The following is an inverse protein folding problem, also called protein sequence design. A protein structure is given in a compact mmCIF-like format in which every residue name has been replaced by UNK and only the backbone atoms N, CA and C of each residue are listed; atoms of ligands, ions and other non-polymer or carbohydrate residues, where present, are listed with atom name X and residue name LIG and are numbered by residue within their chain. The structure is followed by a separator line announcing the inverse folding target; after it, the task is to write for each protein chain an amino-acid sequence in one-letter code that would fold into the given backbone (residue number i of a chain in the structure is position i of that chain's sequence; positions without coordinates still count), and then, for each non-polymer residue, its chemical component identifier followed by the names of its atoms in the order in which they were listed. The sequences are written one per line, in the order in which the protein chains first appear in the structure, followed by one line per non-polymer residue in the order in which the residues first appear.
data_IF_853771191741
#
_entry.id   IF_853771191741
#
_cell.length_a   1.000
_cell.length_b   1.000
_cell.length_c   1.000
_cell.angle_alpha   90.00
_cell.angle_beta   90.00
_cell.angle_gamma   90.00
#
_symmetry.space_group_name_H-M   'P 1'
#
loop_
_entity.id
_entity.type
_entity.pdbx_description
1 polymer ?
#
# COMPACT_ATOMS: atom_id res chain seq x y z
N UNK A 1 -39.13 -3.00 -27.48
CA UNK A 1 -39.89 -1.77 -27.03
C UNK A 1 -40.26 -2.22 -25.82
N UNK A 2 -39.47 -2.53 -24.28
CA UNK A 2 -39.59 -2.43 -22.98
C UNK A 2 -38.80 -2.46 -22.25
N UNK A 3 -37.75 -0.92 -22.00
CA UNK A 3 -37.18 -0.76 -20.83
C UNK A 3 -37.72 -1.43 -19.71
N UNK A 4 -37.21 -2.22 -18.67
CA UNK A 4 -37.43 -1.81 -17.05
C UNK A 4 -36.49 -1.56 -16.20
N UNK A 5 -36.03 -0.43 -15.67
CA UNK A 5 -35.03 0.04 -14.49
C UNK A 5 -34.64 -1.23 -13.68
N UNK A 6 -33.26 -0.97 -13.42
CA UNK A 6 -32.74 -1.45 -12.05
C UNK A 6 -33.90 -0.69 -11.03
N UNK A 7 -33.93 -2.14 -9.89
CA UNK A 7 -34.69 -1.44 -8.62
C UNK A 7 -33.52 -1.74 -7.46
N UNK A 8 -33.18 -1.36 -6.94
CA UNK A 8 -32.23 -1.30 -5.73
C UNK A 8 -33.25 -1.74 -4.45
N UNK A 9 -33.37 -2.76 -3.95
CA UNK A 9 -33.74 -3.30 -2.87
C UNK A 9 -32.84 -3.62 -1.88
N UNK A 10 -32.59 -2.96 -0.77
CA UNK A 10 -32.34 -3.35 0.37
C UNK A 10 -33.16 -3.50 1.60
N UNK A 11 -33.12 -5.49 1.48
CA UNK A 11 -33.75 -5.66 2.66
C UNK A 11 -33.14 -6.41 3.81
N UNK A 12 -33.38 -5.99 5.04
CA UNK A 12 -32.38 -6.58 6.16
C UNK A 12 -33.13 -7.12 6.38
N UNK A 13 -33.13 -8.81 6.71
CA UNK A 13 -33.97 -10.02 7.48
C UNK A 13 -32.47 -11.02 7.56
N UNK A 14 -32.32 -11.59 8.75
CA UNK A 14 -31.69 -12.72 9.17
C UNK A 14 -31.47 -14.05 8.24
N UNK A 15 -30.14 -14.24 7.87
CA UNK A 15 -29.59 -14.94 7.20
C UNK A 15 -30.08 -14.85 5.57
N UNK A 16 -29.19 -13.69 5.21
CA UNK A 16 -29.67 -13.30 4.30
C UNK A 16 -28.49 -13.97 2.76
N UNK A 17 -29.01 -15.07 1.56
CA UNK A 17 -28.10 -14.98 1.01
C UNK A 17 -28.57 -14.25 -0.37
N UNK A 18 -27.95 -13.15 -0.72
CA UNK A 18 -28.27 -12.24 -1.89
C UNK A 18 -27.58 -13.18 -3.36
N UNK A 19 -28.32 -13.33 -3.98
CA UNK A 19 -28.22 -13.96 -5.66
C UNK A 19 -28.28 -12.86 -6.62
N UNK A 20 -27.07 -12.28 -7.38
CA UNK A 20 -27.40 -11.77 -8.45
C UNK A 20 -26.27 -12.48 -9.57
N UNK A 21 -26.89 -13.03 -10.91
CA UNK A 21 -26.45 -13.12 -12.19
C UNK A 21 -25.06 -11.93 -12.39
N UNK A 22 -23.43 -12.39 -13.02
CA UNK A 22 -23.78 -13.51 -12.61
C UNK A 22 -23.01 -13.84 -10.83
N UNK A 23 -23.62 -15.05 -10.93
CA UNK A 23 -23.73 -15.23 -8.93
C UNK A 23 -22.41 -14.41 -8.27
N UNK A 24 -22.68 -13.58 -7.52
CA UNK A 24 -22.08 -13.27 -6.30
C UNK A 24 -23.26 -12.74 -5.21
N UNK A 25 -22.51 -13.72 -3.67
CA UNK A 25 -23.27 -13.42 -2.04
C UNK A 25 -22.10 -13.80 -1.50
N UNK A 26 -22.80 -12.69 -0.09
CA UNK A 26 -22.32 -12.27 1.06
C UNK A 26 -22.53 -13.58 1.72
N UNK A 27 -20.97 -13.99 2.40
CA UNK A 27 -21.23 -15.14 2.97
C UNK A 27 -20.84 -14.86 4.42
N UNK A 28 -21.33 -15.35 5.49
CA UNK A 28 -21.15 -15.02 6.97
C UNK A 28 -20.97 -16.60 7.58
N UNK A 29 -19.49 -17.25 7.79
CA UNK A 29 -19.49 -18.45 7.94
C UNK A 29 -19.51 -18.76 9.68
N UNK A 30 -20.45 -19.68 10.10
CA UNK A 30 -20.16 -20.89 10.74
C UNK A 30 -19.86 -22.12 9.99
N UNK A 31 -18.60 -22.47 10.21
CA UNK A 31 -17.95 -23.00 8.53
C UNK A 31 -18.08 -24.94 9.06
N UNK A 32 -19.62 -25.10 8.59
CA UNK A 32 -19.38 -26.30 8.10
C UNK A 32 -19.04 -26.65 6.82
N UNK A 33 -18.27 -27.31 6.28
CA UNK A 33 -17.31 -28.05 5.37
C UNK A 33 -18.31 -28.35 4.25
N UNK A 34 -19.74 -29.18 4.31
CA UNK A 34 -20.81 -29.31 3.28
C UNK A 34 -21.47 -28.15 2.66
N UNK A 35 -21.31 -27.17 3.39
CA UNK A 35 -22.42 -25.66 2.81
C UNK A 35 -21.50 -25.22 2.00
N UNK A 36 -20.18 -24.62 2.37
CA UNK A 36 -19.35 -24.51 1.68
C UNK A 36 -18.83 -24.85 0.68
N UNK A 37 -18.81 -26.43 0.58
CA UNK A 37 -18.74 -27.33 -0.92
C UNK A 37 -19.81 -26.71 -1.55
N UNK A 38 -21.11 -26.78 -1.00
CA UNK A 38 -22.19 -26.82 -2.15
C UNK A 38 -22.46 -25.25 -2.66
N UNK A 39 -22.16 -24.14 -2.04
CA UNK A 39 -21.57 -22.91 -2.57
C UNK A 39 -21.30 -22.54 -3.25
N UNK A 40 -20.12 -23.16 -3.62
CA UNK A 40 -18.94 -23.10 -4.36
C UNK A 40 -18.84 -23.98 -6.10
N UNK A 41 -20.20 -24.31 -5.66
CA UNK A 41 -20.47 -25.03 -7.11
C UNK A 41 -20.83 -24.51 -8.01
N UNK A 42 -20.67 -24.79 -9.67
CA UNK A 42 -21.31 -24.25 -10.47
C UNK A 42 -22.87 -23.94 -10.37
N UNK A 43 -23.55 -22.69 -10.66
CA UNK A 43 -22.96 -22.18 -11.96
C UNK A 43 -22.37 -20.80 -10.92
N UNK A 44 -21.78 -20.93 -9.67
CA UNK A 44 -20.96 -19.81 -9.05
C UNK A 44 -19.56 -19.18 -9.59
N UNK A 45 -19.34 -18.17 -10.49
CA UNK A 45 -18.33 -17.77 -10.59
C UNK A 45 -17.37 -16.59 -9.95
N UNK A 46 -18.22 -15.91 -8.37
CA UNK A 46 -17.50 -15.53 -7.14
C UNK A 46 -18.31 -15.28 -6.30
N UNK A 47 -17.52 -14.98 -5.10
CA UNK A 47 -18.26 -14.70 -4.03
C UNK A 47 -17.61 -13.90 -3.52
N UNK A 48 -17.69 -12.32 -2.73
CA UNK A 48 -17.09 -11.95 -1.40
C UNK A 48 -17.44 -12.68 0.20
N UNK A 49 -16.41 -13.23 0.50
CA UNK A 49 -15.74 -13.99 1.83
C UNK A 49 -16.09 -12.97 2.80
N UNK A 50 -16.60 -12.83 3.71
CA UNK A 50 -16.46 -11.92 5.05
C UNK A 50 -15.93 -12.97 6.30
N UNK A 51 -14.90 -12.81 6.26
CA UNK A 51 -14.06 -13.22 7.70
C UNK A 51 -13.80 -12.67 8.96
N UNK A 52 -13.25 -13.25 10.16
CA UNK A 52 -12.93 -12.45 11.19
C UNK A 52 -11.67 -11.67 11.20
N UNK A 53 -11.66 -10.34 11.76
CA UNK A 53 -10.57 -9.79 12.51
C UNK A 53 -10.28 -8.90 11.54
N UNK A 54 -8.52 -9.47 11.03
CA UNK A 54 -7.56 -9.48 9.92
C UNK A 54 -7.62 -9.90 8.69
N UNK A 55 -9.09 -10.71 8.64
CA UNK A 55 -9.27 -11.62 7.23
C UNK A 55 -8.61 -13.02 7.75
N UNK A 56 -8.82 -13.45 8.78
CA UNK A 56 -8.95 -15.14 9.19
C UNK A 56 -9.36 -15.80 9.04
N UNK A 57 -9.06 -16.96 8.78
CA UNK A 57 -10.17 -18.32 8.74
C UNK A 57 -9.66 -19.50 9.37
N UNK A 58 -9.96 -20.27 9.77
CA UNK A 58 -9.66 -21.21 10.99
C UNK A 58 -8.74 -22.22 10.67
N UNK A 59 -7.49 -21.73 10.50
CA UNK A 59 -5.97 -22.75 10.04
C UNK A 59 -5.93 -24.56 10.70
N UNK A 60 -6.64 -24.77 11.71
CA UNK A 60 -7.17 -26.18 11.87
C UNK A 60 -8.11 -26.31 11.34
N UNK A 61 -8.35 -26.39 9.87
CA UNK A 61 -9.94 -26.64 9.27
C UNK A 61 -9.30 -26.80 7.56
N UNK A 62 -8.46 -27.69 7.51
CA UNK A 62 -7.57 -28.02 6.12
C UNK A 62 -8.86 -28.29 5.10
N UNK A 63 -9.88 -29.14 5.90
CA UNK A 63 -10.77 -29.38 4.47
C UNK A 63 -11.53 -28.02 4.09
N UNK A 64 -11.90 -27.02 4.64
CA UNK A 64 -12.30 -25.46 4.20
C UNK A 64 -11.33 -24.66 3.36
N UNK A 65 -10.09 -25.02 3.41
CA UNK A 65 -8.54 -24.47 2.83
C UNK A 65 -8.98 -25.24 1.61
N UNK A 66 -9.11 -26.31 1.45
CA UNK A 66 -8.96 -27.09 0.56
C UNK A 66 -10.30 -27.22 -0.48
N UNK A 67 -11.58 -26.75 0.27
CA UNK A 67 -12.44 -26.06 -0.62
C UNK A 67 -12.46 -25.21 -1.41
N UNK A 68 -11.87 -24.22 -0.35
CA UNK A 68 -11.16 -22.79 -1.40
C UNK A 68 -10.10 -22.92 -2.37
N UNK A 69 -9.46 -23.87 -2.57
CA UNK A 69 -8.23 -23.52 -2.98
C UNK A 69 -8.97 -24.90 -4.56
N UNK A 70 -9.70 -25.49 -4.07
CA UNK A 70 -10.53 -26.25 -5.29
C UNK A 70 -11.43 -24.79 -6.22
N UNK A 71 -12.02 -24.81 -5.64
CA UNK A 71 -12.83 -23.30 -5.98
C UNK A 71 -12.01 -22.84 -7.01
N UNK A 72 -11.00 -21.84 -6.63
CA UNK A 72 -10.05 -21.28 -7.04
C UNK A 72 -9.27 -21.64 -8.41
N UNK A 73 -9.07 -23.04 -8.15
CA UNK A 73 -8.67 -23.24 -9.40
C UNK A 73 -9.72 -23.95 -10.61
N UNK A 74 -10.89 -24.32 -9.93
CA UNK A 74 -12.05 -23.94 -10.98
C UNK A 74 -12.39 -23.17 -11.69
N UNK A 75 -11.60 -21.60 -11.00
CA UNK A 75 -11.93 -20.85 -11.66
C UNK A 75 -12.87 -19.51 -10.79
N UNK A 76 -13.51 -20.03 -9.37
CA UNK A 76 -14.27 -19.03 -8.51
C UNK A 76 -12.94 -17.96 -8.36
N UNK A 77 -13.48 -16.89 -8.18
CA UNK A 77 -13.02 -15.78 -7.81
C UNK A 77 -13.25 -15.46 -6.24
N UNK A 78 -12.42 -15.69 -4.97
CA UNK A 78 -13.03 -15.28 -4.15
C UNK A 78 -12.29 -14.22 -3.25
N UNK A 79 -13.05 -13.04 -3.09
CA UNK A 79 -12.76 -11.70 -2.25
C UNK A 79 -13.08 -11.88 -1.19
N UNK A 80 -11.77 -12.24 -0.17
CA UNK A 80 -12.04 -11.53 1.33
C UNK A 80 -11.79 -10.87 1.58
N UNK A 81 -12.93 -10.38 2.54
CA UNK A 81 -12.97 -8.98 3.11
C UNK A 81 -13.48 -9.56 4.62
N UNK A 82 -12.70 -7.70 5.29
CA UNK A 82 -13.27 -8.55 7.12
C UNK A 82 -15.11 -7.87 7.13
N UNK A 83 -15.15 -8.71 8.38
CA UNK A 83 -16.84 -8.29 9.13
C UNK A 83 -16.44 -6.97 9.97
N UNK A 84 -15.22 -6.42 10.03
CA UNK A 84 -15.08 -5.80 10.89
C UNK A 84 -15.60 -4.24 10.32
N UNK A 85 -16.23 -3.53 11.28
CA UNK A 85 -16.83 -1.98 10.59
C UNK A 85 -15.75 -1.21 10.25
N UNK A 86 -14.43 -1.24 11.06
CA UNK A 86 -12.98 -0.76 10.39
C UNK A 86 -11.80 -1.60 10.58
N UNK A 87 -11.38 -1.88 9.73
CA UNK A 87 -9.97 -2.30 9.50
C UNK A 87 -9.71 -2.59 8.32
N UNK A 88 -8.53 -3.90 8.38
CA UNK A 88 -8.00 -4.23 6.59
C UNK A 88 -7.98 -5.40 6.63
N UNK A 89 -8.23 -6.64 6.07
CA UNK A 89 -7.70 -7.79 5.49
C UNK A 89 -6.17 -7.98 5.37
N UNK A 90 -5.53 -8.32 6.14
CA UNK A 90 -3.61 -8.46 6.27
C UNK A 90 -3.43 -9.68 6.34
N UNK A 91 -2.29 -9.60 5.11
CA UNK A 91 -1.51 -11.16 5.31
C UNK A 91 -0.51 -11.40 6.29
N UNK A 92 -0.37 -10.55 7.15
CA UNK A 92 0.45 -10.31 8.43
C UNK A 92 0.25 -11.43 8.89
N UNK A 93 -0.87 -12.52 9.37
CA UNK A 93 -1.12 -13.13 10.38
C UNK A 93 -0.72 -14.74 9.41
N UNK A 94 -0.53 -15.83 10.02
CA UNK A 94 -0.42 -16.77 9.39
C UNK A 94 -1.92 -16.95 9.25
N UNK A 95 -3.03 -17.03 9.90
CA UNK A 95 -3.91 -17.08 9.28
C UNK A 95 -4.86 -16.67 7.90
N UNK A 96 -4.22 -14.94 8.29
CA UNK A 96 -4.39 -14.61 6.64
C UNK A 96 -3.42 -14.83 5.29
N UNK A 97 -2.45 -15.21 5.30
CA UNK A 97 -1.85 -16.04 4.94
C UNK A 97 -2.18 -17.55 3.79
N UNK A 98 -2.77 -18.30 5.20
CA UNK A 98 -3.76 -19.42 4.69
C UNK A 98 -4.60 -19.58 3.57
N UNK A 99 -5.53 -18.08 3.99
CA UNK A 99 -6.33 -18.20 2.71
C UNK A 99 -5.46 -17.43 1.18
N UNK A 100 -5.00 -16.68 1.13
CA UNK A 100 -4.19 -16.26 -0.07
C UNK A 100 -3.17 -17.27 -0.78
N UNK A 101 -2.67 -18.47 0.39
CA UNK A 101 -1.96 -19.42 -0.27
C UNK A 101 -2.89 -20.60 -0.77
N UNK A 102 -4.36 -20.20 -0.33
CA UNK A 102 -5.43 -20.63 -0.89
C UNK A 102 -6.23 -20.16 -2.25
N UNK A 103 -5.28 -18.95 -2.60
CA UNK A 103 -5.81 -18.88 -3.75
C UNK A 103 -6.89 -17.52 -3.67
N UNK A 104 -7.22 -16.86 -2.63
CA UNK A 104 -8.16 -15.98 -2.07
C UNK A 104 -7.69 -14.49 -2.62
N UNK A 105 -8.38 -13.58 -3.13
CA UNK A 105 -7.67 -12.18 -3.11
C UNK A 105 -8.28 -11.48 -2.04
N UNK A 106 -7.09 -10.31 -1.19
CA UNK A 106 -7.10 -9.84 0.06
C UNK A 106 -8.06 -8.67 -0.81
N UNK A 107 -9.46 -8.27 0.20
CA UNK A 107 -10.31 -6.95 -0.25
C UNK A 107 -9.70 -5.98 0.73
N UNK A 108 -8.43 -6.12 1.88
CA UNK A 108 -7.99 -4.99 2.04
C UNK A 108 -8.76 -4.09 2.97
N UNK A 109 -8.85 -2.89 2.81
CA UNK A 109 -9.94 -2.09 3.45
C UNK A 109 -11.54 -2.27 2.68
N UNK A 110 -11.60 -2.33 1.98
CA UNK A 110 -12.94 -2.58 1.28
C UNK A 110 -14.06 -2.84 1.69
N UNK A 111 -14.98 -2.18 1.87
CA UNK A 111 -16.19 -2.46 2.66
C UNK A 111 -16.95 -3.89 1.31
N UNK A 112 -17.92 -4.39 2.09
CA UNK A 112 -18.05 -5.98 1.25
C UNK A 112 -19.49 -5.22 -0.08
N UNK A 113 -19.78 -3.91 0.29
CA UNK A 113 -20.82 -3.46 -1.14
C UNK A 113 -19.39 -3.13 -2.32
N UNK A 114 -18.39 -2.48 -1.62
CA UNK A 114 -17.28 -2.14 -3.00
C UNK A 114 -16.86 -3.20 -3.65
N UNK A 115 -16.53 -4.01 -2.57
CA UNK A 115 -16.24 -5.65 -2.98
C UNK A 115 -16.80 -6.30 -4.22
N UNK A 116 -18.07 -6.51 -3.71
CA UNK A 116 -19.32 -6.90 -4.77
C UNK A 116 -18.98 -6.07 -5.82
N UNK A 117 -19.75 -4.69 -5.73
CA UNK A 117 -19.44 -3.97 -7.08
C UNK A 117 -17.97 -3.82 -8.15
N UNK A 118 -16.96 -3.72 -7.30
CA UNK A 118 -16.00 -3.99 -8.02
C UNK A 118 -15.48 -5.67 -8.81
N UNK A 119 -16.19 -6.81 -7.80
CA UNK A 119 -16.21 -7.72 -8.34
C UNK A 119 -17.39 -7.81 -9.96
N UNK A 120 -18.42 -7.09 -9.84
CA UNK A 120 -19.35 -7.21 -10.53
C UNK A 120 -18.90 -6.96 -11.62
N UNK A 121 -18.31 -5.32 -11.82
CA UNK A 121 -17.55 -5.34 -12.73
C UNK A 121 -16.24 -5.86 -13.31
N UNK A 122 -15.65 -6.22 -12.54
CA UNK A 122 -14.25 -7.32 -13.21
C UNK A 122 -15.13 -8.28 -13.93
N UNK A 123 -16.10 -9.31 -13.60
CA UNK A 123 -16.37 -10.14 -14.15
C UNK A 123 -16.82 -10.08 -15.62
N UNK A 124 -17.76 -8.38 -15.41
CA UNK A 124 -18.10 -8.37 -16.77
C UNK A 124 -17.29 -8.19 -18.01
N UNK A 125 -15.81 -8.05 -17.48
CA UNK A 125 -14.83 -8.22 -18.07
C UNK A 125 -14.69 -9.60 -19.07
N UNK A 126 -14.99 -9.74 -20.37
CA UNK A 126 -14.94 -11.58 -21.50
C UNK A 126 -13.37 -11.05 -21.40
N UNK A 127 -13.01 -10.11 -22.22
CA UNK A 127 -11.64 -10.00 -22.56
C UNK A 127 -10.30 -10.35 -21.72
N UNK A 128 -10.52 -10.47 -20.02
CA UNK A 128 -9.23 -10.69 -19.14
C UNK A 128 -9.37 -12.26 -18.62
N UNK A 129 -8.47 -12.54 -18.29
CA UNK A 129 -8.19 -13.90 -17.97
C UNK A 129 -8.46 -14.09 -16.63
N UNK A 130 -8.45 -15.18 -15.62
CA UNK A 130 -8.86 -15.05 -14.52
C UNK A 130 -7.88 -14.51 -13.82
N UNK A 131 -6.75 -14.99 -13.88
CA UNK A 131 -5.24 -14.09 -13.03
C UNK A 131 -5.55 -12.43 -13.34
N UNK A 132 -5.41 -12.01 -14.89
CA UNK A 132 -5.72 -10.90 -14.85
C UNK A 132 -6.80 -10.28 -13.73
N UNK A 133 -7.92 -10.34 -13.72
CA UNK A 133 -9.53 -10.45 -13.16
C UNK A 133 -8.87 -10.61 -11.68
N UNK A 134 -8.16 -10.99 -11.13
CA UNK A 134 -7.90 -10.97 -9.45
C UNK A 134 -6.86 -10.14 -9.63
N UNK A 135 -5.85 -9.99 -10.26
CA UNK A 135 -4.99 -8.91 -10.49
C UNK A 135 -5.73 -7.44 -10.25
N UNK A 136 -6.86 -7.12 -11.34
CA UNK A 136 -7.37 -6.26 -11.16
C UNK A 136 -7.87 -5.91 -9.82
N UNK A 137 -8.65 -6.91 -9.42
CA UNK A 137 -9.33 -6.70 -7.96
C UNK A 137 -8.46 -6.53 -6.72
N UNK A 138 -6.89 -6.76 -6.94
CA UNK A 138 -6.56 -5.84 -5.51
C UNK A 138 -5.83 -5.06 -5.85
N UNK A 139 -6.58 -4.28 -7.07
CA UNK A 139 -5.61 -2.88 -7.53
C UNK A 139 -7.00 -2.01 -6.76
N UNK A 140 -6.67 -0.33 -6.59
CA UNK A 140 -7.27 0.53 -6.47
C UNK A 140 -7.74 1.24 -7.97
N UNK A 141 -8.71 0.98 -8.07
CA UNK A 141 -9.54 1.42 -9.16
C UNK A 141 -10.45 2.89 -9.26
N UNK A 142 -10.73 3.00 -8.26
CA UNK A 142 -11.54 4.28 -8.21
C UNK A 142 -11.71 4.89 -6.90
N UNK A 143 -10.37 4.57 -6.16
CA UNK A 143 -11.06 4.79 -4.45
C UNK A 143 -11.28 4.14 -3.50
N UNK A 144 -11.70 2.88 -3.48
CA UNK A 144 -12.19 2.13 -3.13
C UNK A 144 -11.38 1.26 -2.23
N UNK A 145 -10.27 1.57 -2.17
CA UNK A 145 -9.48 0.55 -1.45
C UNK A 145 -8.02 1.08 -1.41
N UNK A 146 -7.42 0.93 -0.09
CA UNK A 146 -5.84 1.31 -0.21
C UNK A 146 -5.21 -0.35 -0.65
N UNK A 147 -4.58 0.02 -1.47
CA UNK A 147 -3.75 -1.25 -2.10
C UNK A 147 -2.90 -1.84 -0.82
N UNK A 148 -2.85 -3.09 -0.61
CA UNK A 148 -1.89 -3.38 -0.27
C UNK A 148 -0.36 -3.33 -0.43
N UNK A 149 0.90 -2.99 0.32
CA UNK A 149 2.11 -2.72 0.01
C UNK A 149 2.85 -4.03 0.31
N UNK A 150 2.31 -4.86 0.53
CA UNK A 150 3.52 -6.00 0.50
C UNK A 150 4.42 -6.73 -0.89
N UNK A 151 5.64 -6.60 -0.35
CA UNK A 151 6.34 -6.69 -2.12
C UNK A 151 7.21 -5.02 -2.55
N UNK A 152 6.57 -3.93 -2.66
CA UNK A 152 7.03 -2.86 -2.83
C UNK A 152 8.61 -3.09 -2.34
N UNK A 153 9.45 -2.90 -2.76
CA UNK A 153 10.57 -2.35 -2.12
C UNK A 153 11.11 -1.14 -2.16
N UNK A 154 11.20 -0.65 -0.82
CA UNK A 154 11.01 0.63 -0.41
C UNK A 154 11.98 1.58 -0.64
N UNK A 155 12.11 2.45 -1.99
CA UNK A 155 12.94 3.00 -2.14
C UNK A 155 12.43 4.86 -1.79
N UNK A 156 13.69 5.39 -1.81
CA UNK A 156 13.21 6.85 -2.10
C UNK A 156 12.96 7.57 -2.73
N UNK A 157 13.47 6.96 -3.99
CA UNK A 157 12.74 7.19 -5.22
C UNK A 157 10.99 7.15 -5.60
N UNK A 158 10.86 6.44 -4.83
CA UNK A 158 8.91 5.98 -4.60
C UNK A 158 8.05 6.78 -3.41
N UNK A 159 7.72 7.66 -4.21
CA UNK A 159 6.01 8.28 -3.14
C UNK A 159 5.15 7.16 -2.60
N UNK A 160 5.39 5.58 -2.90
CA UNK A 160 5.01 4.85 -2.15
C UNK A 160 5.67 4.79 -0.50
N UNK A 161 7.02 5.31 0.00
CA UNK A 161 7.61 5.32 1.00
C UNK A 161 6.89 6.07 2.43
N UNK A 162 6.88 7.20 1.49
CA UNK A 162 5.80 8.41 2.40
C UNK A 162 4.53 7.73 2.75
N UNK A 163 3.44 7.13 1.59
CA UNK A 163 2.38 6.45 1.45
C UNK A 163 2.21 5.62 2.29
N UNK A 164 3.47 4.53 2.68
CA UNK A 164 3.21 3.70 3.98
C UNK A 164 3.77 3.98 5.35
N UNK A 165 3.99 5.05 5.25
CA UNK A 165 4.65 5.76 6.37
C UNK A 165 3.00 6.68 6.97
N UNK A 166 2.77 7.34 5.96
CA UNK A 166 1.52 7.77 6.34
C UNK A 166 0.01 6.91 6.68
N UNK A 167 0.07 5.65 5.99
CA UNK A 167 -1.01 4.21 6.39
C UNK A 167 -0.72 3.67 8.18
N UNK A 168 0.68 3.58 8.16
CA UNK A 168 1.18 3.20 9.62
C UNK A 168 1.00 4.20 10.65
N UNK A 169 0.77 5.65 10.32
CA UNK A 169 0.45 6.35 10.77
C UNK A 169 -1.11 6.99 11.23
N UNK A 170 -2.31 6.21 10.22
CA UNK A 170 -3.09 6.59 10.19
C UNK A 170 -3.55 7.43 9.50
N UNK A 171 -2.59 7.98 8.93
CA UNK A 171 -2.71 9.64 8.83
C UNK A 171 -4.10 9.87 7.18
N UNK A 172 -4.79 10.87 7.85
CA UNK A 172 -5.85 11.09 7.17
C UNK A 172 -6.16 12.72 6.35
N UNK A 173 -5.38 13.20 6.67
CA UNK A 173 -5.30 14.19 6.22
C UNK A 173 -4.42 14.97 5.32
N UNK A 174 -4.56 15.84 4.33
CA UNK A 174 -2.82 16.15 3.65
C UNK A 174 -1.77 17.15 4.37
N UNK A 175 -2.34 17.32 5.80
CA UNK A 175 -1.73 18.55 6.22
C UNK A 175 -0.63 17.66 7.72
N UNK A 176 -1.37 16.58 7.66
CA UNK A 176 -0.43 15.65 8.33
C UNK A 176 0.58 14.67 7.30
N UNK A 177 0.62 14.63 6.52
CA UNK A 177 1.84 13.70 5.29
C UNK A 177 2.67 15.07 5.12
N UNK A 178 1.86 16.31 5.09
CA UNK A 178 3.35 17.20 4.97
C UNK A 178 3.60 16.90 5.99
N UNK A 179 3.21 17.44 7.11
CA UNK A 179 4.42 17.34 8.40
C UNK A 179 4.77 16.29 8.21
N UNK A 180 4.10 15.23 8.21
CA UNK A 180 5.47 13.81 8.00
C UNK A 180 6.44 13.54 7.09
N UNK A 181 6.20 14.45 5.71
CA UNK A 181 7.31 14.77 4.89
C UNK A 181 8.34 15.62 5.22
N UNK A 182 8.05 16.49 5.77
CA UNK A 182 8.94 17.75 5.90
C UNK A 182 9.68 17.32 7.46
N UNK A 183 9.03 16.36 8.51
CA UNK A 183 10.20 15.73 9.38
C UNK A 183 11.10 14.68 9.30
N UNK A 184 10.50 14.37 8.16
CA UNK A 184 11.65 12.94 7.45
C UNK A 184 12.85 13.66 6.73
N UNK A 185 12.35 14.57 5.79
CA UNK A 185 13.19 15.12 5.09
C UNK A 185 14.16 15.43 5.35
N UNK A 186 14.97 16.28 6.14
CA UNK A 186 16.24 16.58 6.44
C UNK A 186 17.19 15.56 6.53
N UNK A 187 16.51 14.06 7.57
CA UNK A 187 17.16 13.02 7.65
C UNK A 187 17.26 12.12 6.45
N UNK A 188 16.72 12.39 5.77
CA UNK A 188 16.50 11.06 4.36
C UNK A 188 17.64 12.41 3.48
N UNK A 189 17.40 13.21 3.44
CA UNK A 189 18.13 14.08 2.62
C UNK A 189 19.65 14.04 2.84
N UNK A 190 19.85 14.63 4.17
CA UNK A 190 21.25 14.28 4.58
C UNK A 190 21.95 12.94 4.34
N UNK A 191 21.27 11.66 4.96
CA UNK A 191 21.90 10.37 4.60
C UNK A 191 21.94 10.46 3.14
N UNK A 192 21.10 10.93 2.11
CA UNK A 192 21.58 10.49 0.60
C UNK A 192 23.16 11.56 0.43
N UNK A 193 22.91 12.81 0.84
CA UNK A 193 23.75 13.49 0.66
C UNK A 193 25.49 13.32 0.84
N UNK A 194 25.06 12.52 2.05
CA UNK A 194 26.73 11.53 2.89
C UNK A 194 27.18 10.64 2.03
N UNK A 195 26.27 9.72 0.91
CA UNK A 195 26.32 8.77 0.52
C UNK A 195 26.98 9.73 -1.05
N UNK A 196 26.67 10.08 -1.50
CA UNK A 196 26.32 11.31 -2.49
C UNK A 196 25.49 10.50 -3.90
N UNK A 197 24.41 10.05 -3.33
CA UNK A 197 23.11 9.56 -4.12
C UNK A 197 22.43 10.56 -4.61
N UNK A 198 22.76 11.42 -5.51
CA UNK A 198 21.23 12.24 -6.61
C UNK A 198 20.68 11.61 -6.86
N UNK A 199 20.46 10.43 -7.17
CA UNK A 199 19.08 9.74 -7.61
C UNK A 199 17.58 9.69 -6.25
N UNK A 200 18.47 9.80 -5.07
CA UNK A 200 17.53 9.82 -3.82
C UNK A 200 17.25 11.24 -3.50
N UNK A 201 18.34 11.98 -3.79
CA UNK A 201 18.00 13.35 -3.76
C UNK A 201 16.81 13.91 -4.78
N UNK A 202 16.64 13.50 -6.08
CA UNK A 202 16.04 13.93 -6.91
C UNK A 202 13.96 13.35 -6.58
N UNK A 203 14.59 11.99 -6.53
CA UNK A 203 12.98 11.91 -5.86
C UNK A 203 12.35 12.29 -4.76
N UNK A 204 13.24 12.58 -3.59
CA UNK A 204 12.91 13.09 -2.40
C UNK A 204 12.15 14.94 -2.92
N UNK A 205 12.92 15.39 -4.27
CA UNK A 205 12.55 16.50 -4.34
C UNK A 205 11.35 16.36 -5.25
N UNK A 206 11.18 15.08 -6.32
CA UNK A 206 9.86 15.36 -7.13
C UNK A 206 8.44 14.46 -5.75
N UNK A 207 9.04 14.37 -4.78
CA UNK A 207 7.99 13.80 -4.00
C UNK A 207 7.20 15.66 -3.00
N UNK A 208 7.81 16.97 -3.81
CA UNK A 208 7.40 18.58 -3.16
C UNK A 208 8.55 18.86 -1.45
N UNK A 209 9.10 17.92 -1.47
CA UNK A 209 10.03 18.18 -0.23
C UNK A 209 11.07 19.40 -0.06
N UNK A 210 11.21 20.08 0.51
CA UNK A 210 12.31 21.24 0.57
C UNK A 210 13.42 20.60 1.30
N UNK A 211 15.00 20.58 0.21
CA UNK A 211 15.62 19.85 0.20
C UNK A 211 16.99 21.18 1.11
N UNK A 212 15.96 22.53 1.55
CA UNK A 212 16.93 23.43 2.65
C UNK A 212 16.83 22.84 4.14
N UNK A 213 16.25 22.34 4.15
CA UNK A 213 15.78 22.13 5.68
C UNK A 213 16.93 21.67 6.27
N UNK A 214 17.37 21.87 7.58
CA UNK A 214 18.52 20.96 8.57
C UNK A 214 17.95 20.15 9.29
N UNK A 215 18.95 19.17 9.86
CA UNK A 215 18.72 18.02 10.65
C UNK A 215 18.77 18.54 12.06
N UNK A 216 18.72 17.54 13.20
CA UNK A 216 18.60 18.42 14.18
C UNK A 216 19.58 18.93 14.82
N UNK A 217 21.18 18.72 14.13
CA UNK A 217 21.99 19.73 14.32
C UNK A 217 22.00 20.99 13.54
N UNK A 218 20.55 21.19 13.04
CA UNK A 218 21.00 22.52 11.74
C UNK A 218 21.97 22.13 10.57
N UNK A 219 21.84 21.17 10.51
CA UNK A 219 23.02 21.14 8.85
C UNK A 219 21.91 20.32 7.77
N UNK A 220 21.89 21.26 6.97
CA UNK A 220 21.34 20.66 5.48
C UNK A 220 21.86 20.27 4.65
N UNK A 221 21.37 19.22 4.18
CA UNK A 221 22.09 18.04 2.59
C UNK A 221 23.42 18.95 2.56
N UNK A 222 23.39 20.48 1.65
CA UNK A 222 24.55 20.63 1.57
C UNK A 222 25.94 20.87 2.28
N UNK A 223 25.14 21.24 3.64
CA UNK A 223 26.61 20.84 4.65
C UNK A 223 26.91 19.55 5.00
N UNK A 224 26.83 18.56 4.69
CA UNK A 224 26.64 16.82 4.19
C UNK A 224 27.60 16.64 3.16
N UNK A 225 27.13 17.08 2.19
CA UNK A 225 27.63 17.09 0.69
C UNK A 225 29.00 17.46 0.55
N UNK A 226 29.14 18.67 1.24
CA UNK A 226 30.49 19.73 1.19
C UNK A 226 31.29 19.21 2.37
N UNK A 227 30.71 19.01 3.21
CA UNK A 227 31.89 17.97 4.09
C UNK A 227 32.67 16.96 3.55
N UNK A 228 32.06 15.92 2.60
CA UNK A 228 32.19 14.37 2.25
C UNK A 228 32.55 14.87 0.51
N UNK A 229 32.59 16.37 0.02
CA UNK A 229 33.20 15.98 -1.30
C UNK A 229 32.59 15.75 -2.04
N UNK A 230 31.13 15.52 -2.02
CA UNK A 230 30.71 15.07 -3.39
C UNK A 230 30.06 16.04 -4.19
N UNK A 231 30.82 16.52 -5.38
CA UNK A 231 30.91 17.99 -6.09
C UNK A 231 29.38 17.81 -6.63
N UNK A 232 29.46 16.65 -6.81
CA UNK A 232 27.79 16.57 -8.07
C UNK A 232 26.66 16.70 -7.54
N UNK A 233 26.45 15.73 -6.22
CA UNK A 233 25.25 16.54 -5.34
C UNK A 233 25.28 17.83 -4.25
N UNK A 234 26.66 18.47 -4.28
CA UNK A 234 26.83 20.16 -4.26
C UNK A 234 26.03 20.90 -5.05
N UNK A 235 26.43 20.55 -6.41
CA UNK A 235 26.15 21.29 -7.48
C UNK A 235 24.29 21.19 -7.74
N UNK A 236 23.88 19.75 -7.51
CA UNK A 236 22.74 19.56 -7.83
C UNK A 236 21.66 20.95 -6.83
N UNK A 237 22.26 20.35 -5.42
CA UNK A 237 21.38 21.19 -3.80
C UNK A 237 21.56 22.63 -4.35
N UNK A 238 22.05 23.36 -5.25
CA UNK A 238 22.40 24.56 -5.13
C UNK A 238 21.59 24.90 -6.69
N UNK A 239 21.76 24.57 -7.45
CA UNK A 239 20.50 24.52 -8.52
C UNK A 239 18.99 24.56 -7.85
N UNK A 240 18.78 23.40 -7.09
CA UNK A 240 17.89 23.30 -6.03
C UNK A 240 17.26 24.26 -5.45
N UNK A 241 18.27 25.60 -4.54
CA UNK A 241 18.23 26.93 -4.50
C UNK A 241 18.67 26.78 -2.84
N UNK A 242 19.66 25.21 -2.61
CA UNK A 242 20.02 25.24 -1.21
C UNK A 242 20.69 26.78 -0.73
N UNK A 243 20.67 27.25 0.29
CA UNK A 243 21.64 28.27 0.64
C UNK A 243 22.92 27.98 1.36
N UNK A 244 23.71 28.89 0.98
CA UNK A 244 25.21 28.85 1.14
C UNK A 244 25.24 29.35 2.80
N UNK A 245 24.78 29.76 2.94
CA UNK A 245 24.58 30.98 4.46
C UNK A 245 23.61 30.18 5.72
N UNK A 246 23.29 29.00 5.26
CA UNK A 246 22.73 27.92 6.60
C UNK A 246 23.68 27.70 7.50
N UNK A 247 23.62 28.33 8.74
CA UNK A 247 24.32 27.68 9.77
C UNK A 247 23.77 26.33 10.54
N UNK A 248 24.84 25.36 10.79
CA UNK A 248 24.44 24.62 11.42
C UNK A 248 24.21 25.10 13.07
N UNK A 249 24.36 24.14 14.34
CA UNK A 249 24.56 24.31 15.72
C UNK A 249 25.86 24.98 16.20
N UNK A 250 27.02 24.73 15.40
CA UNK A 250 28.20 25.16 15.85
C UNK A 250 28.27 26.84 14.87
N UNK A 251 27.54 27.01 14.32
CA UNK A 251 27.44 28.64 13.44
C UNK A 251 28.20 28.51 12.32
N UNK A 252 28.81 27.09 11.68
CA UNK A 252 29.79 26.87 10.70
C UNK A 252 28.48 26.53 9.38
N UNK A 253 29.06 26.99 8.86
CA UNK A 253 28.49 27.43 6.95
C UNK A 253 28.79 25.69 6.14
N UNK A 254 28.31 25.44 5.03
CA UNK A 254 28.63 24.15 4.08
C UNK A 254 29.92 24.70 3.80
N UNK A 255 30.35 25.65 3.31
CA UNK A 255 31.60 26.52 2.68
C UNK A 255 32.60 26.00 4.24
N UNK A 256 32.28 26.16 5.48
CA UNK A 256 33.43 26.34 6.66
C UNK A 256 33.05 24.98 6.88
N UNK A 257 32.20 24.27 6.81
CA UNK A 257 32.75 22.59 7.06
C UNK A 257 33.66 21.68 6.45
N UNK A 258 33.42 22.14 4.85
CA UNK A 258 34.06 21.86 3.69
C UNK A 258 35.41 21.96 4.27
N UNK A 259 35.79 23.18 4.56
CA UNK A 259 36.88 23.87 4.97
C UNK A 259 37.57 23.09 6.17
N UNK A 260 37.06 22.62 7.21
CA UNK A 260 36.87 22.22 8.70
C UNK A 260 37.66 20.91 8.62
N UNK A 261 36.50 20.24 7.61
CA UNK A 261 36.77 18.69 7.49
C UNK A 261 37.45 18.06 6.32
N UNK A 262 37.86 18.95 5.25
CA UNK A 262 38.83 18.41 4.17
C UNK A 262 40.10 18.25 4.72
N UNK A 263 40.49 18.82 5.33
CA UNK A 263 41.62 18.19 6.42
C UNK A 263 41.68 16.83 6.69
N UNK A 264 40.87 15.84 6.78
CA UNK A 264 40.59 14.63 6.92
C UNK A 264 40.20 13.34 6.33
N UNK A 265 40.41 14.11 4.85
CA UNK A 265 39.91 13.18 3.78
C UNK A 265 41.41 13.20 2.64
N UNK A 266 42.19 14.26 3.04
CA UNK A 266 43.65 13.91 1.89
C UNK A 266 44.72 13.35 2.42
N UNK A 267 44.09 12.41 3.67
CA UNK A 267 45.16 11.36 4.23
C UNK A 267 45.49 10.18 3.89
N UNK A 268 44.78 9.60 2.61
CA UNK A 268 44.37 8.24 2.42
C UNK A 268 44.25 8.15 1.32
N UNK A 269 44.83 8.21 0.43
CA UNK A 269 45.07 7.82 -1.02
C UNK A 269 46.55 7.60 -1.34
#
# INVERSE_FOLDING_TARGET
MYQSHSVFSVISVVDSIILFPPCFCKVIFHYYHHYVKSFLQAPMEAIVLETYGSGNAPDNRADLLEEFRNATERGVIIVNCTQCLRGSVTTSYATGKALSDAGLVAGCDMTPEAALCKLSYVLARTDLSIEAKRKMLSQNLRGEMIADLQGAKLTLSDSRFIQVIAKSLSISCKEELEAVRDALTPTLACAASKIGDLEALDAIKEMGSNLSLGDYDGRTPLHIASCEGHLNVVQYLLSQGATVYAKDRYGDTPLRNAVRFSCMTSGGR
#
